data_IF_492474372748
#
_entry.id   IF_492474372748
#
_cell.length_a   1.000
_cell.length_b   1.000
_cell.length_c   1.000
_cell.angle_alpha   90.00
_cell.angle_beta   90.00
_cell.angle_gamma   90.00
#
_symmetry.space_group_name_H-M   'P 1'
#
loop_
_entity.id
_entity.type
_entity.pdbx_description
1 polymer ?
#
# COMPACT_ATOMS: atom_id res chain seq x y z
N UNK A 1 41.76 12.85 -9.85
CA UNK A 1 40.84 13.47 -8.42
C UNK A 1 39.74 13.05 -8.74
N UNK A 2 39.55 12.81 -8.11
CA UNK A 2 38.14 11.12 -7.47
C UNK A 2 36.99 11.42 -8.00
N UNK A 3 36.81 10.36 -8.34
CA UNK A 3 35.44 9.92 -9.39
C UNK A 3 33.94 10.23 -8.26
N UNK A 4 33.14 10.56 -8.63
CA UNK A 4 32.23 10.99 -8.07
C UNK A 4 31.56 9.62 -7.74
N UNK A 5 31.04 8.79 -6.78
CA UNK A 5 30.16 8.80 -5.82
C UNK A 5 29.41 7.43 -7.20
N UNK A 6 30.03 6.03 -6.78
CA UNK A 6 29.75 4.90 -6.64
C UNK A 6 28.46 5.04 -5.79
N UNK A 7 27.27 4.67 -6.42
CA UNK A 7 26.52 4.42 -5.51
C UNK A 7 26.15 2.84 -5.55
N UNK A 8 26.71 2.15 -3.82
CA UNK A 8 26.99 1.12 -3.85
C UNK A 8 25.39 0.42 -3.54
N UNK A 9 24.72 0.43 -4.47
CA UNK A 9 23.35 -0.91 -4.17
C UNK A 9 24.26 -1.89 -3.43
N UNK A 10 24.32 -2.16 -1.98
CA UNK A 10 24.55 -3.49 -2.03
C UNK A 10 23.49 -4.44 -1.69
N UNK A 11 23.95 -5.47 -2.28
CA UNK A 11 23.31 -6.65 -2.71
C UNK A 11 22.27 -7.28 -1.67
N UNK A 12 20.89 -7.74 -1.69
CA UNK A 12 20.10 -7.74 -0.70
C UNK A 12 19.23 -7.63 0.19
N UNK A 13 19.32 -5.92 0.33
CA UNK A 13 18.25 -5.14 1.17
C UNK A 13 16.57 -5.39 0.50
N UNK A 14 16.21 -6.34 1.38
CA UNK A 14 14.74 -6.57 1.45
C UNK A 14 14.17 -5.23 1.56
N UNK A 15 13.53 -4.61 0.07
CA UNK A 15 12.68 -3.19 0.36
C UNK A 15 11.38 -3.39 1.16
N UNK A 16 11.09 -3.09 2.51
CA UNK A 16 9.65 -3.45 3.21
C UNK A 16 9.16 -2.21 2.62
N UNK A 17 7.95 -2.46 2.21
CA UNK A 17 7.14 -1.01 1.74
C UNK A 17 5.99 -1.69 2.55
N UNK A 18 5.19 -0.79 3.00
CA UNK A 18 3.79 -0.79 3.74
C UNK A 18 2.87 -0.41 2.97
N UNK A 19 1.53 -0.91 2.96
CA UNK A 19 0.27 -0.52 2.40
C UNK A 19 -0.85 -0.50 3.43
N UNK A 20 -1.86 0.48 3.36
CA UNK A 20 -3.09 0.30 4.37
C UNK A 20 -4.02 -0.44 3.20
N UNK A 21 -4.81 -1.65 3.98
CA UNK A 21 -5.82 -2.57 3.15
C UNK A 21 -7.25 -1.73 4.11
N UNK A 22 -8.04 -1.70 3.17
CA UNK A 22 -9.54 -0.53 3.15
C UNK A 22 -10.60 -1.84 3.20
N UNK A 23 -10.52 -3.18 2.90
CA UNK A 23 -11.46 -4.42 2.78
C UNK A 23 -10.61 -5.59 1.74
N UNK A 24 -12.02 -6.64 1.88
CA UNK A 24 -11.54 -7.58 1.48
C UNK A 24 -12.82 -8.26 0.68
N UNK A 25 -12.95 -8.57 -0.71
CA UNK A 25 -14.07 -9.01 -1.87
C UNK A 25 -13.52 -9.96 -2.38
N UNK A 26 -15.19 -10.53 -2.16
CA UNK A 26 -15.24 -11.71 -2.85
C UNK A 26 -15.19 -11.80 -4.60
N UNK A 27 -15.91 -10.44 -4.87
CA UNK A 27 -15.68 -10.02 -6.36
C UNK A 27 -14.55 -9.45 -6.84
N UNK A 28 -13.93 -9.29 -7.61
CA UNK A 28 -13.10 -8.43 -8.18
C UNK A 28 -13.70 -7.44 -8.68
N UNK A 29 -15.13 -7.16 -9.28
CA UNK A 29 -15.71 -5.77 -9.62
C UNK A 29 -15.92 -4.83 -8.33
N UNK A 30 -15.97 -5.78 -7.53
CA UNK A 30 -16.54 -5.05 -6.00
C UNK A 30 -15.31 -4.38 -5.27
N UNK A 31 -14.32 -5.03 -5.94
CA UNK A 31 -12.77 -4.32 -5.48
C UNK A 31 -12.48 -3.49 -6.26
N UNK A 32 -12.86 -3.62 -7.63
CA UNK A 32 -12.45 -2.32 -8.35
C UNK A 32 -13.47 -1.02 -8.37
N UNK A 33 -14.58 -1.49 -7.83
CA UNK A 33 -15.75 -0.02 -7.64
C UNK A 33 -14.90 0.87 -6.64
N UNK A 34 -14.81 -0.10 -4.97
CA UNK A 34 -13.82 0.52 -4.45
C UNK A 34 -13.03 1.12 -4.74
N UNK A 35 -11.49 0.58 -5.23
CA UNK A 35 -10.19 0.94 -5.65
C UNK A 35 -11.28 3.03 -6.25
N UNK A 36 -11.65 2.08 -7.30
CA UNK A 36 -11.81 3.28 -8.40
C UNK A 36 -12.32 4.66 -7.71
N UNK A 37 -13.20 4.47 -6.30
CA UNK A 37 -13.57 5.73 -5.31
C UNK A 37 -13.07 6.05 -4.84
N UNK A 38 -11.32 4.99 -4.09
CA UNK A 38 -10.31 6.25 -3.58
C UNK A 38 -9.32 6.55 -5.10
N UNK A 39 -9.23 6.26 -6.02
CA UNK A 39 -8.54 6.68 -7.22
C UNK A 39 -9.69 8.16 -7.24
N UNK A 40 -10.66 8.37 -7.50
CA UNK A 40 -11.33 9.93 -7.59
C UNK A 40 -11.32 10.49 -6.46
N UNK A 41 -11.11 10.55 -5.43
CA UNK A 41 -10.11 11.27 -4.21
C UNK A 41 -9.05 11.58 -4.02
N UNK A 42 -8.15 10.54 -5.17
CA UNK A 42 -6.84 11.11 -5.57
C UNK A 42 -5.44 10.45 -4.77
N UNK A 43 -6.17 9.00 -4.11
CA UNK A 43 -5.42 8.17 -3.61
C UNK A 43 -4.80 7.13 -4.64
N UNK A 44 -3.61 6.50 -4.54
CA UNK A 44 -3.09 5.40 -5.04
C UNK A 44 -3.16 4.36 -4.38
N UNK A 45 -3.18 3.35 -5.44
CA UNK A 45 -3.76 1.79 -4.78
C UNK A 45 -3.58 0.68 -5.86
N UNK A 46 -3.81 -0.21 -5.21
CA UNK A 46 -3.91 -1.99 -5.96
C UNK A 46 -4.58 -2.73 -5.46
N UNK A 47 -5.14 -3.51 -6.30
CA UNK A 47 -5.77 -5.14 -5.90
C UNK A 47 -4.59 -6.25 -5.82
N UNK A 48 -5.03 -6.59 -4.29
CA UNK A 48 -4.13 -7.79 -4.53
C UNK A 48 -4.90 -9.38 -3.66
N UNK A 49 -5.34 -9.81 -5.16
CA UNK A 49 -5.49 -11.16 -4.74
C UNK A 49 -4.77 -11.93 -3.28
N UNK A 50 -6.03 -12.65 -2.54
CA UNK A 50 -5.28 -13.12 -1.69
C UNK A 50 -6.47 -14.40 -1.28
N UNK A 51 -5.93 -15.85 -1.60
CA UNK A 51 -6.97 -16.25 -1.40
C UNK A 51 -8.40 -16.81 -2.26
N UNK A 52 -9.44 -16.79 -1.35
CA UNK A 52 -10.64 -16.56 -2.35
C UNK A 52 -10.70 -14.99 -2.50
N UNK A 53 -10.34 -14.38 -1.95
CA UNK A 53 -10.15 -12.67 -1.76
C UNK A 53 -9.56 -11.70 -2.65
N UNK A 54 -10.21 -10.37 -2.98
CA UNK A 54 -9.36 -9.52 -3.37
C UNK A 54 -9.24 -8.23 -2.43
N UNK A 55 -7.97 -8.45 -2.05
CA UNK A 55 -7.76 -7.29 -1.55
C UNK A 55 -7.61 -5.49 -1.85
N UNK A 56 -8.03 -5.04 -1.57
CA UNK A 56 -7.88 -3.36 -1.98
C UNK A 56 -6.83 -2.61 -1.03
N UNK A 57 -5.59 -2.26 -1.44
CA UNK A 57 -4.63 -1.71 -0.67
C UNK A 57 -4.46 -0.27 -1.28
N UNK A 58 -3.89 0.54 -0.19
CA UNK A 58 -4.08 1.97 -0.84
C UNK A 58 -2.21 2.56 -0.06
N UNK A 59 -2.08 3.46 -1.27
CA UNK A 59 -0.64 3.81 -0.78
C UNK A 59 0.77 2.81 -1.00
N UNK A 60 1.62 3.47 -0.66
CA UNK A 60 2.96 2.39 -0.56
C UNK A 60 4.30 3.59 0.73
N UNK A 61 4.47 3.33 1.38
CA UNK A 61 5.16 3.95 2.68
C UNK A 61 6.40 2.81 2.66
N UNK A 62 7.65 3.63 2.92
CA UNK A 62 9.15 3.19 3.23
C UNK A 62 8.96 2.58 4.92
N UNK A 63 8.20 3.43 5.48
CA UNK A 63 8.30 3.27 6.76
C UNK A 63 7.10 3.20 7.32
N UNK A 64 6.71 2.75 8.73
CA UNK A 64 5.25 2.25 9.18
C UNK A 64 4.89 3.80 9.74
N UNK A 65 5.40 4.70 10.26
CA UNK A 65 4.91 6.25 11.10
C UNK A 65 4.14 6.58 9.61
N UNK A 66 4.51 7.02 8.47
CA UNK A 66 3.72 7.35 7.21
C UNK A 66 2.87 6.59 6.97
N UNK A 67 2.40 5.42 7.09
CA UNK A 67 1.71 4.37 7.11
C UNK A 67 0.57 4.83 7.59
N UNK A 68 1.01 4.87 9.57
CA UNK A 68 -0.34 4.78 10.29
C UNK A 68 -0.86 6.15 10.13
N UNK A 69 0.10 7.38 9.89
CA UNK A 69 -0.45 8.69 10.06
C UNK A 69 -1.86 8.34 8.71
N UNK A 70 -1.29 7.73 7.46
CA UNK A 70 -2.14 7.59 6.13
C UNK A 70 -3.81 6.60 6.70
N UNK A 71 -3.01 5.29 7.70
CA UNK A 71 -4.30 4.67 7.68
C UNK A 71 -4.91 5.58 9.27
N UNK A 72 -4.80 6.27 10.03
CA UNK A 72 -5.37 7.25 10.60
C UNK A 72 -6.37 8.32 9.73
N UNK A 73 -5.97 8.71 9.01
CA UNK A 73 -7.02 9.27 7.86
C UNK A 73 -7.95 9.09 7.45
N UNK A 74 -7.76 7.45 7.23
CA UNK A 74 -8.80 6.51 6.50
C UNK A 74 -9.64 6.35 7.61
N UNK A 75 -9.34 5.44 8.80
CA UNK A 75 -9.77 5.16 9.88
C UNK A 75 -10.71 6.39 10.33
N UNK A 76 -10.58 7.92 10.65
CA UNK A 76 -11.23 9.01 10.70
C UNK A 76 -12.11 9.12 9.88
N UNK A 77 -12.12 8.79 8.61
CA UNK A 77 -12.75 9.10 7.53
C UNK A 77 -14.15 7.77 7.38
N UNK A 78 -14.12 6.79 8.39
CA UNK A 78 -14.57 5.83 8.74
C UNK A 78 -14.50 5.08 7.67
N UNK A 79 -13.23 4.71 7.44
CA UNK A 79 -13.12 3.16 7.01
C UNK A 79 -12.58 2.54 7.73
N UNK A 80 -13.12 0.83 7.56
CA UNK A 80 -11.97 0.06 8.42
C UNK A 80 -11.00 -0.52 7.59
N UNK A 81 -9.46 -0.79 8.53
CA UNK A 81 -8.38 -0.36 8.15
C UNK A 81 -7.57 -1.50 8.64
N UNK A 82 -6.57 -1.64 7.33
CA UNK A 82 -5.57 -2.89 7.93
C UNK A 82 -3.97 -2.35 7.60
N UNK A 83 -2.83 -2.10 8.47
CA UNK A 83 -1.71 -1.78 7.75
C UNK A 83 -1.25 -3.20 7.31
N UNK A 84 -0.51 -3.11 6.20
CA UNK A 84 0.36 -4.71 5.49
C UNK A 84 1.44 -4.21 5.26
N UNK A 85 2.70 -5.74 5.60
CA UNK A 85 4.07 -5.04 5.23
C UNK A 85 3.72 -5.86 3.64
N UNK A 86 4.38 -5.74 2.54
CA UNK A 86 5.17 -6.25 1.60
C UNK A 86 6.16 -6.43 1.50
N UNK A 87 7.32 -7.74 1.43
CA UNK A 87 8.34 -8.36 0.90
C UNK A 87 7.92 -8.42 -0.41
N UNK A 88 9.02 -7.26 -0.98
CA UNK A 88 9.62 -7.62 -2.28
C UNK A 88 11.20 -8.48 -2.01
#
# INVERSE_FOLDING_TARGET
MDVHEKVVISENQLITVYKVQVGLYRSFTNAMNVLSSFVEKGYSGSIIPYQNFYAVQLGSFDELDDAVAFEQELRSAGYDTMIVKVEK
#
